data_IF_425773315543
#
_entry.id   IF_425773315543
#
_cell.length_a   1.000
_cell.length_b   1.000
_cell.length_c   1.000
_cell.angle_alpha   90.00
_cell.angle_beta   90.00
_cell.angle_gamma   90.00
#
_symmetry.space_group_name_H-M   'P 1'
#
loop_
_entity.id
_entity.type
_entity.pdbx_description
1 polymer ?
#
# COMPACT_ATOMS: atom_id res chain seq x y z
N UNK A 1 8.17 12.16 5.79
CA UNK A 1 7.95 10.45 5.08
C UNK A 1 7.17 9.71 6.51
N UNK A 2 6.90 8.89 6.32
CA UNK A 2 6.67 7.71 7.29
C UNK A 2 7.45 7.01 7.43
N UNK A 3 7.13 6.42 8.99
CA UNK A 3 8.68 5.40 9.11
C UNK A 3 7.67 4.05 8.95
N UNK A 4 8.78 3.13 7.85
CA UNK A 4 7.63 1.45 8.19
C UNK A 4 8.62 0.91 8.23
N UNK A 5 8.61 -0.40 9.27
CA UNK A 5 9.64 -1.34 9.51
C UNK A 5 8.83 -2.83 8.87
N UNK A 6 9.33 -3.70 8.60
CA UNK A 6 9.02 -5.20 8.46
C UNK A 6 8.43 -5.13 9.56
N UNK A 7 7.27 -6.15 9.04
CA UNK A 7 6.48 -6.42 10.17
C UNK A 7 5.18 -5.57 10.60
N UNK A 8 5.35 -3.98 9.90
CA UNK A 8 4.36 -3.31 10.25
C UNK A 8 2.83 -3.34 9.01
N UNK A 9 1.57 -3.10 9.39
CA UNK A 9 0.79 -3.32 8.70
C UNK A 9 0.79 -1.83 8.40
N UNK A 10 0.79 -1.48 6.65
CA UNK A 10 0.41 -0.25 5.91
C UNK A 10 -0.79 -0.41 5.31
N UNK A 11 -1.36 0.77 4.72
CA UNK A 11 -2.42 1.05 3.68
C UNK A 11 -1.54 1.85 2.95
N UNK A 12 -2.06 1.11 1.61
CA UNK A 12 -1.47 2.09 0.30
C UNK A 12 -2.72 2.54 -0.48
N UNK A 13 -2.75 3.75 -0.94
CA UNK A 13 -3.97 4.20 -2.01
C UNK A 13 -3.55 4.01 -3.55
N UNK A 14 -4.26 3.24 -3.92
CA UNK A 14 -3.93 3.29 -5.93
C UNK A 14 -4.02 4.40 -6.16
N UNK A 15 -4.68 5.70 -5.51
CA UNK A 15 -4.29 7.28 -6.25
C UNK A 15 -5.20 7.67 -5.44
N UNK A 16 -5.46 9.19 -5.47
CA UNK A 16 -5.45 9.80 -4.64
C UNK A 16 -6.74 10.26 -4.44
N UNK A 17 -7.76 9.85 -3.36
CA UNK A 17 -9.12 10.06 -2.71
C UNK A 17 -10.08 11.35 -3.55
N UNK A 18 -11.21 11.07 -4.42
CA UNK A 18 -11.65 12.55 -4.46
C UNK A 18 -12.87 12.29 -4.44
N UNK A 19 -14.00 13.35 -4.43
CA UNK A 19 -14.83 13.74 -4.02
C UNK A 19 -16.06 12.17 -5.24
N UNK A 20 -17.00 11.84 -4.13
CA UNK A 20 -18.08 11.41 -5.21
C UNK A 20 -17.01 9.97 -5.74
N UNK A 21 -15.83 9.73 -5.21
CA UNK A 21 -15.26 8.42 -5.67
C UNK A 21 -14.89 7.48 -4.29
N UNK A 22 -15.09 6.29 -4.55
CA UNK A 22 -14.54 5.30 -3.53
C UNK A 22 -12.91 5.23 -3.27
N UNK A 23 -12.73 5.65 -2.18
CA UNK A 23 -11.23 5.19 -1.88
C UNK A 23 -10.51 3.68 -2.49
N UNK A 24 -9.57 3.56 -3.48
CA UNK A 24 -8.99 2.51 -3.56
C UNK A 24 -7.64 2.16 -3.23
N UNK A 25 -7.32 1.24 -2.28
CA UNK A 25 -6.51 0.62 -1.63
C UNK A 25 -6.38 -0.44 -1.46
N UNK A 26 -5.17 -1.03 -0.89
CA UNK A 26 -4.66 -2.07 -0.12
C UNK A 26 -4.05 -1.86 0.98
N UNK A 27 -4.32 -2.87 1.34
CA UNK A 27 -3.72 -3.16 2.99
C UNK A 27 -2.36 -4.39 3.59
N UNK A 28 -1.62 -4.33 3.78
CA UNK A 28 -0.67 -5.40 3.88
C UNK A 28 0.44 -5.40 4.65
N UNK A 29 1.01 -6.84 5.62
CA UNK A 29 2.39 -6.58 6.24
C UNK A 29 3.31 -6.39 5.39
N UNK A 30 4.12 -5.64 5.70
CA UNK A 30 5.48 -5.29 5.31
C UNK A 30 6.34 -6.37 5.51
N UNK A 31 6.83 -7.16 4.03
CA UNK A 31 8.07 -8.26 4.13
C UNK A 31 9.44 -7.76 4.04
N UNK A 32 9.25 -6.84 3.31
CA UNK A 32 10.91 -6.00 3.46
C UNK A 32 11.03 -4.54 2.67
N UNK A 33 11.73 -3.45 2.57
CA UNK A 33 12.33 -2.65 1.93
C UNK A 33 12.81 -3.16 0.83
N UNK A 34 12.53 -2.34 -0.22
CA UNK A 34 13.65 -3.25 -1.95
C UNK A 34 13.85 -1.68 -2.50
N UNK A 35 14.61 -2.01 -3.38
CA UNK A 35 14.86 -1.19 -4.52
C UNK A 35 15.34 -1.86 -6.00
N UNK A 36 14.85 -3.62 -6.29
CA UNK A 36 14.84 -4.08 -6.90
C UNK A 36 14.28 -3.08 -8.44
N UNK A 37 13.15 -2.76 -7.83
CA UNK A 37 12.28 -1.58 -9.33
C UNK A 37 12.83 -0.67 -9.58
N UNK A 38 14.46 -0.55 -9.66
CA UNK A 38 14.94 1.01 -9.73
C UNK A 38 14.54 2.19 -8.46
N UNK A 39 13.61 1.80 -7.66
CA UNK A 39 12.88 2.82 -6.93
C UNK A 39 12.65 2.35 -5.59
N UNK A 40 12.59 2.97 -4.56
CA UNK A 40 12.55 2.56 -3.67
C UNK A 40 10.99 1.33 -3.24
N UNK A 41 10.86 0.83 -2.62
CA UNK A 41 9.32 -0.03 -2.65
C UNK A 41 9.16 -0.68 -1.06
N UNK A 42 8.09 -0.89 -0.77
CA UNK A 42 7.88 -1.74 0.31
C UNK A 42 7.12 -3.26 -0.24
N UNK A 43 7.68 -3.94 -0.40
CA UNK A 43 7.11 -5.41 -0.22
C UNK A 43 6.22 -5.80 0.44
N UNK A 44 4.78 -6.13 0.42
CA UNK A 44 4.09 -5.92 1.20
C UNK A 44 3.09 -7.52 1.04
N UNK A 45 2.98 -8.85 2.05
CA UNK A 45 1.91 -9.94 1.89
C UNK A 45 0.37 -8.64 2.20
N UNK A 46 -0.44 -8.65 0.76
CA UNK A 46 -1.91 -8.30 0.84
C UNK A 46 -2.49 -8.94 1.57
N UNK A 47 -3.42 -8.26 2.63
CA UNK A 47 -4.29 -8.72 3.52
C UNK A 47 -5.62 -8.08 3.12
N UNK A 48 -6.01 -7.20 2.74
CA UNK A 48 -6.86 -6.66 2.29
C UNK A 48 -6.39 -5.77 1.47
N UNK A 49 -7.84 -5.73 0.53
CA UNK A 49 -8.00 -4.96 -0.81
C UNK A 49 -9.65 -4.71 -1.00
N UNK A 50 -9.26 -3.25 -1.49
CA UNK A 50 -10.60 -2.50 -1.44
C UNK A 50 -11.41 -2.92 -2.62
N UNK A 51 -10.96 -3.39 -3.30
CA UNK A 51 -11.23 -4.16 -4.91
C UNK A 51 -12.27 -5.75 -4.45
N UNK A 52 -12.04 -6.56 -3.68
CA UNK A 52 -12.18 -7.52 -3.12
C UNK A 52 -14.16 -7.35 -2.29
N UNK A 53 -14.30 -8.58 -2.93
CA UNK A 53 -15.68 -8.90 -2.14
C UNK A 53 -15.59 -10.45 -1.72
N UNK A 54 -16.95 -10.60 -2.16
CA UNK A 54 -17.62 -12.29 -1.50
C UNK A 54 -16.91 -13.33 -2.49
N UNK A 55 -16.98 -12.95 -3.61
CA UNK A 55 -16.80 -13.66 -4.68
C UNK A 55 -15.03 -13.60 -5.44
N UNK A 56 -14.28 -12.49 -5.24
CA UNK A 56 -13.40 -12.39 -5.75
C UNK A 56 -12.38 -11.72 -4.56
N UNK A 57 -11.30 -12.21 -4.06
CA UNK A 57 -10.18 -11.64 -3.65
C UNK A 57 -9.67 -10.70 -3.56
N UNK A 58 -9.51 -10.42 -4.75
CA UNK A 58 -9.03 -8.86 -5.76
C UNK A 58 -6.88 -9.52 -5.41
N UNK A 59 -6.33 -8.75 -5.02
CA UNK A 59 -4.91 -8.53 -4.62
C UNK A 59 -4.55 -9.52 -3.37
N UNK A 60 -5.63 -9.44 -2.32
CA UNK A 60 -5.50 -10.76 -1.19
C UNK A 60 -4.62 -11.70 -1.15
N UNK A 61 -3.70 -11.77 -0.32
CA UNK A 61 -2.73 -13.01 -0.25
C UNK A 61 -1.74 -12.89 -1.11
N UNK A 62 -1.84 -11.42 -1.91
CA UNK A 62 -0.37 -11.64 -2.89
C UNK A 62 0.42 -10.97 -2.55
N UNK A 63 1.64 -11.14 -3.58
CA UNK A 63 2.60 -9.97 -3.02
C UNK A 63 2.58 -8.46 -3.64
N UNK A 64 2.87 -7.66 -3.70
CA UNK A 64 2.70 -6.36 -4.24
C UNK A 64 3.66 -5.75 -3.38
N UNK A 65 4.00 -4.74 -4.52
CA UNK A 65 5.44 -3.42 -4.21
C UNK A 65 4.76 -2.43 -4.30
N UNK A 66 4.86 -1.50 -3.19
CA UNK A 66 4.30 -0.29 -3.19
C UNK A 66 5.13 0.74 -2.86
N UNK A 67 5.40 1.53 -4.45
CA UNK A 67 6.24 2.48 -5.04
C UNK A 67 6.34 3.83 -3.40
N UNK A 68 7.62 3.92 -3.14
CA UNK A 68 8.02 5.48 -2.09
C UNK A 68 8.70 6.51 -2.87
N UNK A 69 8.57 7.66 -2.61
CA UNK A 69 9.38 8.89 -2.61
C UNK A 69 9.57 8.57 -4.17
N UNK A 70 8.48 8.60 -4.82
CA UNK A 70 8.82 8.28 -6.18
C UNK A 70 7.47 10.06 -6.85
N UNK A 71 8.29 10.94 -6.89
CA UNK A 71 7.73 12.34 -6.21
C UNK A 71 6.60 12.74 -7.76
N UNK A 72 6.49 12.01 -8.79
CA UNK A 72 5.35 12.54 -8.83
C UNK A 72 3.87 11.60 -8.73
N UNK A 73 4.14 10.90 -7.89
CA UNK A 73 3.01 9.91 -7.18
C UNK A 73 2.63 10.19 -5.87
N UNK A 74 3.51 10.95 -5.19
CA UNK A 74 3.41 11.21 -3.48
C UNK A 74 2.74 12.69 -3.76
N UNK A 75 1.69 11.86 -2.17
CA UNK A 75 0.74 12.54 -1.88
C UNK A 75 0.43 12.75 -0.58
N UNK A 76 0.57 13.80 0.50
CA UNK A 76 0.29 13.30 2.04
C UNK A 76 -0.77 12.30 1.92
N UNK A 77 -0.32 11.29 2.57
CA UNK A 77 -1.49 10.34 3.64
C UNK A 77 -1.61 9.13 2.51
N UNK A 78 -0.56 9.28 1.04
CA UNK A 78 -0.90 8.31 0.38
C UNK A 78 -0.60 6.81 0.59
N UNK A 79 0.43 6.51 1.47
CA UNK A 79 0.48 5.47 2.60
C UNK A 79 0.79 5.94 4.14
N UNK A 80 -0.05 4.73 4.72
CA UNK A 80 -0.48 4.85 6.16
C UNK A 80 0.41 3.96 6.90
N UNK A 81 0.66 4.25 7.85
CA UNK A 81 1.57 2.96 8.91
C UNK A 81 0.32 2.84 10.07
N UNK A 82 -0.64 1.61 9.53
CA UNK A 82 -1.73 1.71 10.27
C UNK A 82 -1.04 0.93 11.68
N UNK A 83 0.00 0.37 11.29
CA UNK A 83 0.59 -0.54 13.15
C UNK A 83 1.18 1.16 14.00
N UNK A 84 1.36 2.07 13.32
CA UNK A 84 1.45 3.31 14.05
C UNK A 84 0.58 4.18 14.71
N UNK A 85 -0.69 3.86 14.40
CA UNK A 85 -1.39 5.29 14.30
C UNK A 85 -1.57 5.22 15.45
#
# INVERSE_FOLDING_TARGET
MIKVNVGDTIRSYDFKPMVGREDCFVEGVVERVTTEQGYKAYKITVTKDSWSDAEDKGRVGKIVFVPVEVSFMEYAGRVINLSRI
#
